data_IF_816261846186
#
_entry.id   IF_816261846186
#
_cell.length_a   1.000
_cell.length_b   1.000
_cell.length_c   1.000
_cell.angle_alpha   90.00
_cell.angle_beta   90.00
_cell.angle_gamma   90.00
#
_symmetry.space_group_name_H-M   'P 1'
#
loop_
_entity.id
_entity.type
_entity.pdbx_description
1 polymer ?
#
# COMPACT_ATOMS: atom_id res chain seq x y z
N UNK A 1 -15.67 6.60 -5.10
CA UNK A 1 -14.74 6.37 -5.40
C UNK A 1 -13.12 5.21 -5.81
N UNK A 2 -12.97 5.16 -6.52
CA UNK A 2 -12.79 3.22 -7.07
C UNK A 2 -10.91 3.67 -7.10
N UNK A 3 -10.74 3.25 -5.78
CA UNK A 3 -9.28 3.29 -6.28
C UNK A 3 -8.83 1.99 -6.98
N UNK A 4 -7.60 1.89 -7.27
CA UNK A 4 -7.10 0.55 -7.95
C UNK A 4 -5.81 0.27 -7.06
N UNK A 5 -5.94 -1.03 -6.71
CA UNK A 5 -5.02 -1.42 -5.92
C UNK A 5 -4.16 -3.14 -6.61
N UNK A 6 -3.10 -2.66 -6.70
CA UNK A 6 -2.29 -3.80 -7.04
C UNK A 6 -0.97 -4.33 -5.78
N UNK A 7 -0.80 -6.09 -6.00
CA UNK A 7 0.30 -6.10 -5.80
C UNK A 7 1.85 -6.06 -6.23
N UNK A 8 2.60 -5.90 -5.82
CA UNK A 8 3.82 -4.94 -6.26
C UNK A 8 4.89 -6.15 -5.27
N UNK A 9 6.05 -6.69 -5.69
CA UNK A 9 7.34 -6.52 -5.47
C UNK A 9 8.79 -5.87 -5.41
N UNK A 10 9.02 -5.70 -4.04
CA UNK A 10 10.32 -4.37 -4.15
C UNK A 10 10.96 -5.13 -3.75
N UNK A 11 12.43 -4.90 -4.80
CA UNK A 11 13.65 -5.43 -4.59
C UNK A 11 14.48 -4.74 -3.68
N UNK A 12 15.09 -5.16 -2.67
CA UNK A 12 16.01 -4.57 -1.84
C UNK A 12 16.94 -4.94 -1.33
N UNK A 13 17.64 -5.12 -1.86
CA UNK A 13 19.42 -5.85 -1.96
C UNK A 13 19.36 -7.25 -2.25
N UNK A 14 19.25 -7.97 -1.07
CA UNK A 14 19.53 -9.74 -1.89
C UNK A 14 18.08 -10.17 -1.35
N UNK A 15 17.39 -9.52 -1.03
CA UNK A 15 15.79 -9.93 -0.43
C UNK A 15 14.84 -9.35 -1.21
N UNK A 16 13.09 -9.76 -1.54
CA UNK A 16 12.25 -9.14 -1.83
C UNK A 16 11.25 -9.11 -1.11
N UNK A 17 10.59 -7.69 -0.76
CA UNK A 17 9.64 -7.29 0.00
C UNK A 17 8.10 -7.47 -0.86
N UNK A 18 7.13 -8.38 -0.24
CA UNK A 18 6.11 -7.74 -0.89
C UNK A 18 5.17 -6.53 -0.64
N UNK A 19 4.66 -6.31 -1.71
CA UNK A 19 3.88 -4.69 -1.15
C UNK A 19 2.14 -4.53 -2.02
N UNK A 20 1.76 -3.73 -1.30
CA UNK A 20 0.46 -3.37 -2.36
C UNK A 20 0.63 -1.83 -2.95
N UNK A 21 0.71 -1.29 -4.10
CA UNK A 21 0.05 -0.05 -4.46
C UNK A 21 -0.90 0.14 -4.69
N UNK A 22 -1.64 1.53 -4.27
CA UNK A 22 -3.25 1.95 -4.32
C UNK A 22 -2.81 3.04 -4.48
N UNK A 23 -3.64 3.44 -6.20
CA UNK A 23 -3.67 4.26 -6.82
C UNK A 23 -4.95 4.81 -6.74
N UNK A 24 -5.07 6.03 -6.05
CA UNK A 24 -6.52 7.02 -6.49
C UNK A 24 -7.02 7.49 -7.51
N UNK A 25 -7.88 8.28 -8.06
CA UNK A 25 -8.24 8.56 -8.83
C UNK A 25 -7.81 10.31 -9.55
N UNK A 26 -7.60 10.83 -8.05
CA UNK A 26 -7.24 12.24 -7.91
C UNK A 26 -5.81 11.78 -7.69
N UNK A 27 -5.14 13.25 -8.04
CA UNK A 27 -3.41 13.09 -7.46
C UNK A 27 -3.35 13.53 -5.66
N UNK A 28 -3.10 13.02 -5.46
CA UNK A 28 -2.82 13.34 -3.66
C UNK A 28 -1.77 12.65 -3.15
N UNK A 29 -0.71 13.65 -2.20
CA UNK A 29 0.65 13.48 -1.64
C UNK A 29 0.31 11.35 -1.59
N UNK A 30 1.79 11.15 -1.89
CA UNK A 30 1.81 10.09 -1.53
C UNK A 30 2.46 9.42 -0.23
N UNK A 31 1.74 8.42 0.15
CA UNK A 31 1.92 8.18 1.50
C UNK A 31 2.26 6.59 1.82
N UNK A 32 3.11 6.51 2.05
CA UNK A 32 3.86 4.75 2.86
C UNK A 32 3.11 4.31 4.55
N UNK A 33 2.35 3.36 4.54
CA UNK A 33 1.72 2.66 5.42
C UNK A 33 2.97 1.37 5.63
N UNK A 34 3.43 1.49 7.13
CA UNK A 34 4.10 0.89 7.73
C UNK A 34 3.34 -0.27 8.76
N UNK A 35 3.23 -1.28 8.59
CA UNK A 35 2.30 -2.14 9.79
C UNK A 35 3.63 -2.49 10.65
N UNK A 36 3.06 -2.93 11.98
CA UNK A 36 4.76 -3.58 12.99
C UNK A 36 3.41 -4.70 13.35
N UNK A 37 4.17 -5.34 14.36
CA UNK A 37 4.43 -6.30 14.43
C UNK A 37 2.74 -7.11 14.69
N UNK A 38 2.54 -8.45 14.39
CA UNK A 38 0.68 -8.45 14.02
C UNK A 38 -0.23 -8.12 13.51
N UNK A 39 0.24 -6.84 12.58
CA UNK A 39 0.19 -5.93 11.61
C UNK A 39 -0.12 -6.64 10.12
N UNK A 40 -0.99 -6.37 9.44
CA UNK A 40 -0.93 -6.59 8.14
C UNK A 40 -1.53 -6.14 6.90
N UNK A 41 -1.15 -6.09 5.29
CA UNK A 41 -0.92 -5.44 4.54
C UNK A 41 -2.67 -4.97 4.02
N UNK A 42 -3.68 -5.89 4.47
CA UNK A 42 -5.15 -5.47 4.35
C UNK A 42 -5.77 -4.48 5.03
N UNK A 43 -4.94 -4.60 6.52
CA UNK A 43 -5.42 -3.32 7.26
C UNK A 43 -5.29 -2.45 6.97
N UNK A 44 -4.51 -1.96 6.34
CA UNK A 44 -3.56 -0.59 5.83
C UNK A 44 -4.44 -0.41 4.66
N UNK A 45 -4.50 -1.42 3.78
CA UNK A 45 -5.50 -1.21 2.85
C UNK A 45 -6.85 -0.68 2.84
N UNK A 46 -7.38 -0.94 3.75
CA UNK A 46 -8.64 -0.82 4.35
C UNK A 46 -8.62 1.31 4.81
N UNK A 47 -7.56 1.39 5.58
CA UNK A 47 -7.14 2.68 6.06
C UNK A 47 -6.78 3.49 4.76
N UNK A 48 -5.96 3.46 3.88
CA UNK A 48 -5.42 4.07 2.82
C UNK A 48 -6.91 4.29 1.80
N UNK A 49 -7.86 3.35 1.02
CA UNK A 49 -9.25 3.63 1.22
C UNK A 49 -9.69 4.79 1.31
N UNK A 50 -9.75 5.14 2.89
CA UNK A 50 -10.31 5.98 3.81
C UNK A 50 -9.89 7.54 3.09
N UNK A 51 -8.49 7.56 2.63
CA UNK A 51 -7.72 9.11 2.26
C UNK A 51 -7.38 9.14 0.65
N UNK A 52 -8.15 8.05 -0.36
CA UNK A 52 -8.19 7.96 -1.43
C UNK A 52 -8.84 9.06 -2.24
#
# INVERSE_FOLDING_TARGET
MTARSESIQIDIDNEQMSGTFLSPKSKVPGVLFVHGWGGSQERDLERAKGIA
#
